data_IF_965735418877
#
_entry.id   IF_965735418877
#
_cell.length_a   1.000
_cell.length_b   1.000
_cell.length_c   1.000
_cell.angle_alpha   90.00
_cell.angle_beta   90.00
_cell.angle_gamma   90.00
#
_symmetry.space_group_name_H-M   'P 1'
#
loop_
_entity.id
_entity.type
_entity.pdbx_description
1 polymer ?
#
# COMPACT_ATOMS: atom_id res chain seq x y z
N UNK A 1 3.31 1.22 12.11
CA UNK A 1 2.43 1.96 11.89
C UNK A 1 1.39 0.59 12.32
N UNK A 2 0.02 0.84 12.92
CA UNK A 2 -0.67 -0.29 13.58
C UNK A 2 -1.18 -1.33 12.53
N UNK A 3 -1.63 -2.35 12.90
CA UNK A 3 -2.80 -3.08 12.20
C UNK A 3 -4.19 -2.18 11.32
N UNK A 4 -4.81 -1.83 12.71
CA UNK A 4 -5.88 -1.28 12.36
C UNK A 4 -5.81 0.18 11.57
N UNK A 5 -5.01 0.90 11.42
CA UNK A 5 -4.31 2.14 10.97
C UNK A 5 -4.08 1.32 9.18
N UNK A 6 -3.11 0.72 8.99
CA UNK A 6 -2.36 -0.25 8.02
C UNK A 6 -3.89 -0.77 6.95
N UNK A 7 -5.41 -1.47 7.79
CA UNK A 7 -6.47 -1.47 7.19
C UNK A 7 -7.36 -0.44 6.97
N UNK A 8 -6.98 0.23 7.99
CA UNK A 8 -8.15 1.37 7.56
C UNK A 8 -7.38 2.22 6.44
N UNK A 9 -6.61 2.38 6.24
CA UNK A 9 -5.96 3.14 5.25
C UNK A 9 -6.15 2.49 3.33
N UNK A 10 -5.33 1.08 3.73
CA UNK A 10 -5.84 0.11 2.75
C UNK A 10 -7.54 -0.30 2.37
N UNK A 11 -8.77 0.02 3.18
CA UNK A 11 -9.73 -0.80 3.35
C UNK A 11 -10.21 -0.24 1.57
N UNK A 12 -10.52 0.69 1.06
CA UNK A 12 -11.48 1.60 0.36
C UNK A 12 -9.63 2.01 -0.58
N UNK A 13 -9.10 1.15 -1.24
CA UNK A 13 -7.97 1.69 -1.75
C UNK A 13 -8.38 1.89 -3.60
N UNK A 14 -8.47 3.12 -4.16
CA UNK A 14 -8.94 3.33 -5.70
C UNK A 14 -7.71 3.98 -5.86
N UNK A 15 -6.87 3.67 -6.69
CA UNK A 15 -5.82 4.42 -8.03
C UNK A 15 -5.12 3.56 -7.40
N UNK A 16 -4.10 4.32 -6.76
CA UNK A 16 -2.65 3.70 -6.50
C UNK A 16 -2.34 4.17 -4.97
N UNK A 17 -1.60 3.54 -4.14
CA UNK A 17 -1.37 3.62 -3.11
C UNK A 17 0.00 3.54 -2.89
N UNK A 18 1.25 4.39 -2.30
CA UNK A 18 2.30 4.04 -1.85
C UNK A 18 2.58 4.13 -0.12
N UNK A 19 3.36 2.95 -0.15
CA UNK A 19 3.73 2.58 1.39
C UNK A 19 5.19 2.53 0.99
N UNK A 20 5.76 3.30 2.12
CA UNK A 20 6.87 4.02 2.72
C UNK A 20 7.16 2.51 3.89
N UNK A 21 8.41 2.11 3.48
CA UNK A 21 8.67 1.02 4.33
C UNK A 21 9.98 1.60 5.09
N UNK A 22 10.43 1.34 6.33
CA UNK A 22 12.19 1.62 6.85
C UNK A 22 12.58 0.85 5.98
N UNK A 23 13.80 1.30 5.96
CA UNK A 23 15.27 0.46 5.56
C UNK A 23 14.70 0.00 4.37
N UNK A 24 13.76 0.36 3.25
CA UNK A 24 13.52 -0.60 2.23
C UNK A 24 13.13 0.25 0.89
N UNK A 25 12.16 1.36 1.57
CA UNK A 25 12.06 2.55 0.58
C UNK A 25 10.84 2.41 0.13
N UNK A 26 10.13 2.52 -0.94
CA UNK A 26 8.78 2.52 -1.34
C UNK A 26 8.07 1.75 -2.24
N UNK A 27 7.04 1.23 -2.16
CA UNK A 27 6.16 0.08 -2.44
C UNK A 27 4.98 0.70 -3.51
N UNK A 28 4.36 0.49 -4.20
CA UNK A 28 3.49 1.31 -4.82
C UNK A 28 2.43 -0.25 -5.08
N UNK A 29 1.04 0.09 -4.96
CA UNK A 29 0.01 -0.67 -5.48
C UNK A 29 -1.42 -0.61 -5.65
N UNK A 30 -2.03 -0.90 -6.42
CA UNK A 30 -2.96 -0.55 -6.90
C UNK A 30 -4.29 -1.36 -6.33
N UNK A 31 -5.62 -0.94 -6.70
CA UNK A 31 -6.61 -1.93 -6.46
C UNK A 31 -7.06 -3.47 -6.69
N UNK A 32 -6.06 -3.31 -7.59
CA UNK A 32 -6.02 -5.04 -7.73
C UNK A 32 -5.09 -6.13 -7.01
N UNK A 33 -4.05 -5.25 -6.06
CA UNK A 33 -3.34 -5.93 -5.13
C UNK A 33 -4.61 -6.67 -4.58
N UNK A 34 -3.57 -8.21 -3.65
CA UNK A 34 -4.64 -8.93 -3.00
C UNK A 34 -3.81 -9.11 -1.47
N UNK A 35 -4.28 -8.26 -0.52
CA UNK A 35 -4.20 -8.22 0.62
C UNK A 35 -4.15 -8.93 1.63
N UNK A 36 -3.43 -9.86 2.45
CA UNK A 36 -3.79 -10.49 3.75
C UNK A 36 -3.23 -9.63 5.29
N UNK A 37 -3.79 -9.69 5.77
CA UNK A 37 -3.78 -9.14 7.19
C UNK A 37 -3.41 -10.10 8.16
N UNK A 38 -2.21 -10.34 8.54
CA UNK A 38 -2.14 -11.46 9.85
C UNK A 38 -1.97 -10.18 11.32
N UNK A 39 -1.55 -10.90 12.04
CA UNK A 39 -1.57 -10.09 13.55
C UNK A 39 -0.64 -9.58 13.59
N UNK A 40 0.53 -9.75 13.07
CA UNK A 40 1.77 -9.11 13.13
C UNK A 40 2.11 -8.22 12.15
N UNK A 41 2.33 -8.77 10.43
CA UNK A 41 2.67 -8.51 9.37
C UNK A 41 1.61 -8.28 8.15
N UNK A 42 1.68 -7.71 7.40
CA UNK A 42 0.71 -7.91 6.16
C UNK A 42 1.59 -8.58 5.00
N UNK A 43 0.70 -8.79 3.53
CA UNK A 43 1.21 -9.82 2.85
C UNK A 43 0.74 -8.87 1.45
N UNK A 44 1.67 -8.37 0.60
CA UNK A 44 0.87 -7.67 -0.53
C UNK A 44 1.41 -8.18 -1.72
N UNK A 45 0.52 -8.77 -2.52
CA UNK A 45 1.07 -9.81 -3.36
C UNK A 45 -0.15 -8.74 -5.10
N UNK A 46 0.91 -8.41 -5.83
CA UNK A 46 0.55 -8.06 -7.36
C UNK A 46 0.88 -8.66 -8.10
N UNK A 47 0.39 -8.25 -9.32
CA UNK A 47 1.11 -9.02 -10.69
C UNK A 47 2.77 -9.29 -11.14
N UNK A 48 3.07 -7.95 -9.94
CA UNK A 48 4.71 -8.06 -10.49
C UNK A 48 5.17 -8.53 -9.29
N UNK A 49 4.81 -8.85 -7.91
CA UNK A 49 5.53 -9.12 -7.07
C UNK A 49 4.97 -9.50 -5.40
N UNK A 50 5.38 -10.24 -4.93
CA UNK A 50 4.72 -10.85 -3.67
C UNK A 50 5.51 -10.30 -2.50
N UNK A 51 5.42 -9.07 -1.19
CA UNK A 51 5.75 -8.41 -0.21
C UNK A 51 5.60 -8.78 0.95
N UNK A 52 6.31 -9.14 1.61
CA UNK A 52 5.73 -9.00 3.33
C UNK A 52 6.59 -8.11 4.26
N UNK A 53 5.44 -7.71 5.31
CA UNK A 53 6.20 -6.90 6.10
C UNK A 53 5.72 -6.48 7.49
N UNK A 54 6.61 -6.36 8.34
CA UNK A 54 5.77 -5.89 9.80
C UNK A 54 4.91 -4.39 9.64
N UNK A 55 3.62 -4.93 10.56
CA UNK A 55 3.54 -3.19 10.31
C UNK A 55 4.23 -2.15 11.14
N UNK A 56 5.78 -2.81 12.04
CA UNK A 56 5.89 -2.28 12.20
C UNK A 56 7.31 -1.53 11.65
N UNK A 57 7.31 -1.90 10.03
CA UNK A 57 8.10 -1.54 9.51
C UNK A 57 7.54 -0.53 8.25
N UNK A 58 6.36 -0.53 8.48
CA UNK A 58 5.69 0.93 7.67
C UNK A 58 6.04 2.06 8.06
N UNK A 59 6.59 2.84 7.28
CA UNK A 59 6.51 4.19 8.02
C UNK A 59 5.05 5.14 7.99
N UNK A 60 4.66 4.70 6.47
CA UNK A 60 3.18 5.63 6.29
C UNK A 60 2.86 5.25 5.01
N UNK A 61 1.56 5.88 4.62
CA UNK A 61 0.79 5.19 3.89
C UNK A 61 0.61 6.91 2.64
N UNK A 62 0.82 6.99 1.55
CA UNK A 62 0.58 8.04 0.95
C UNK A 62 -0.36 7.77 -0.74
N UNK A 63 -1.72 8.27 -0.39
CA UNK A 63 -2.73 8.14 -1.68
C UNK A 63 -2.66 9.07 -2.58
N UNK A 64 -2.27 8.33 -3.67
CA UNK A 64 -2.15 8.70 -5.05
C UNK A 64 -3.46 8.11 -6.05
N UNK A 65 -3.37 9.64 -6.20
CA UNK A 65 -5.38 9.12 -7.00
C UNK A 65 -4.72 9.21 -8.45
N UNK A 66 -5.23 8.23 -9.28
CA UNK A 66 -4.73 8.44 -10.40
C UNK A 66 -5.34 9.34 -10.93
N UNK A 67 -4.73 10.25 -11.31
CA UNK A 67 -5.14 11.56 -12.14
C UNK A 67 -5.25 11.22 -13.46
N UNK A 68 -6.11 11.25 -13.79
CA UNK A 68 -5.90 11.63 -15.12
C UNK A 68 -4.98 12.42 -15.88
N UNK A 69 -4.43 12.24 -16.05
CA UNK A 69 -3.23 13.60 -16.57
C UNK A 69 -3.73 14.70 -17.73
N UNK A 70 -4.24 14.31 -17.34
CA UNK A 70 -4.71 15.06 -18.00
C UNK A 70 -4.78 15.92 -18.32
N UNK A 71 -4.94 16.68 -19.13
CA UNK A 71 -5.20 16.46 -18.94
C UNK A 71 -5.05 17.14 -20.01
N UNK A 72 -5.11 17.49 -20.14
CA UNK A 72 -5.23 18.00 -20.95
C UNK A 72 -5.14 18.58 -21.06
N UNK A 73 -5.27 18.78 -21.69
CA UNK A 73 -5.14 19.13 -22.01
C UNK A 73 -5.35 19.74 -22.19
#
# INVERSE_FOLDING_TARGET
MSIRKTKKALKNLKGYITISIYDRGFFTLNDKANIEYHKNSIIIDTEDYSEYFDYAQINHIIYEFSKPKKKKH
#
